data_IF_771168659137
#
_entry.id   IF_771168659137
#
_cell.length_a   1.000
_cell.length_b   1.000
_cell.length_c   1.000
_cell.angle_alpha   90.00
_cell.angle_beta   90.00
_cell.angle_gamma   90.00
#
_symmetry.space_group_name_H-M   'P 1'
#
loop_
_entity.id
_entity.type
_entity.pdbx_description
1 polymer ?
#
# COMPACT_ATOMS: atom_id res chain seq x y z
N UNK A 1 -6.19 24.58 6.66
CA UNK A 1 -4.94 25.93 5.81
C UNK A 1 -3.57 24.76 6.06
N UNK A 2 -2.94 24.74 4.70
CA UNK A 2 -1.42 24.26 4.73
C UNK A 2 -0.49 24.92 5.49
N UNK A 3 0.59 25.26 6.34
CA UNK A 3 1.39 26.00 6.40
C UNK A 3 2.35 26.56 5.47
N UNK A 4 2.51 27.50 5.63
CA UNK A 4 3.77 28.51 4.67
C UNK A 4 4.74 27.99 4.22
N UNK A 5 5.55 27.13 5.54
CA UNK A 5 6.78 26.12 5.12
C UNK A 5 6.34 24.88 4.30
N UNK A 6 5.05 24.03 4.09
CA UNK A 6 4.34 23.06 3.32
C UNK A 6 4.40 23.47 2.40
N UNK A 7 3.93 25.05 1.96
CA UNK A 7 3.70 25.39 0.77
C UNK A 7 4.97 25.46 0.03
N UNK A 8 5.91 25.90 0.87
CA UNK A 8 7.25 26.72 0.12
C UNK A 8 7.81 24.95 0.06
N UNK A 9 7.69 24.07 0.54
CA UNK A 9 8.04 23.14 0.13
C UNK A 9 7.43 22.16 -1.34
N UNK A 10 6.42 22.48 -1.02
CA UNK A 10 5.27 21.94 -2.41
C UNK A 10 5.82 22.86 -3.53
N UNK A 11 6.38 24.31 -3.37
CA UNK A 11 6.68 24.84 -4.64
C UNK A 11 8.28 24.44 -5.17
N UNK A 12 9.17 24.32 -4.23
CA UNK A 12 10.36 23.73 -4.33
C UNK A 12 10.00 22.31 -5.32
N UNK A 13 9.09 21.37 -4.70
CA UNK A 13 8.91 19.74 -5.36
C UNK A 13 8.46 20.29 -7.14
N UNK A 14 7.51 21.12 -6.78
CA UNK A 14 7.18 21.23 -8.07
C UNK A 14 8.06 21.81 -9.14
N UNK A 15 8.95 22.73 -8.77
CA UNK A 15 10.31 23.40 -9.17
C UNK A 15 10.83 22.21 -10.12
N UNK A 16 11.34 21.12 -9.25
CA UNK A 16 12.31 20.28 -9.14
C UNK A 16 11.41 18.85 -10.68
N UNK A 17 10.34 18.67 -10.18
CA UNK A 17 9.66 18.11 -11.36
C UNK A 17 9.70 18.63 -12.78
N UNK A 18 9.24 20.12 -12.61
CA UNK A 18 9.77 20.42 -13.79
C UNK A 18 10.62 20.95 -14.76
N UNK A 19 11.71 21.27 -13.92
CA UNK A 19 13.04 21.17 -14.50
C UNK A 19 14.00 19.86 -14.82
N UNK A 20 13.06 18.89 -14.28
CA UNK A 20 13.21 17.19 -14.62
C UNK A 20 12.81 16.65 -16.04
N UNK A 21 11.39 17.88 -16.01
CA UNK A 21 10.74 17.31 -17.65
C UNK A 21 11.66 18.24 -18.59
N UNK A 22 11.47 19.80 -18.37
CA UNK A 22 12.22 20.07 -19.31
C UNK A 22 13.54 20.07 -20.24
N UNK A 23 14.17 18.79 -18.84
CA UNK A 23 15.61 18.09 -19.14
C UNK A 23 15.88 17.16 -20.22
N UNK A 24 14.12 16.69 -20.67
CA UNK A 24 13.61 15.45 -20.94
C UNK A 24 13.86 14.43 -20.34
N UNK A 25 13.73 14.42 -18.82
CA UNK A 25 13.59 13.21 -18.00
C UNK A 25 12.10 13.85 -17.38
N UNK A 26 11.55 12.85 -17.55
CA UNK A 26 9.75 12.55 -16.44
C UNK A 26 10.46 12.14 -15.50
N UNK A 27 10.38 13.11 -14.24
CA UNK A 27 10.87 11.91 -12.93
C UNK A 27 10.17 10.68 -13.11
N UNK A 28 9.06 10.36 -13.33
CA UNK A 28 8.54 8.76 -13.50
C UNK A 28 9.01 7.90 -14.21
N UNK A 29 9.53 8.32 -15.57
CA UNK A 29 10.54 7.73 -16.63
C UNK A 29 11.44 6.52 -15.99
N UNK A 30 12.51 7.03 -15.47
CA UNK A 30 13.54 6.40 -15.10
C UNK A 30 13.47 5.73 -13.80
N UNK A 31 12.98 6.31 -12.46
CA UNK A 31 12.20 5.15 -11.26
C UNK A 31 12.24 3.95 -10.84
N UNK A 32 11.81 3.56 -12.32
CA UNK A 32 10.59 1.86 -11.32
C UNK A 32 11.30 0.93 -12.66
N UNK A 33 11.99 1.20 -13.95
CA UNK A 33 12.52 0.21 -14.23
C UNK A 33 13.30 -1.30 -13.63
N UNK A 34 13.97 -0.57 -12.58
CA UNK A 34 14.60 -2.10 -11.92
C UNK A 34 14.71 -1.81 -10.80
N UNK A 35 13.74 -1.47 -10.03
CA UNK A 35 13.58 -1.80 -8.84
C UNK A 35 12.32 -1.31 -7.72
N UNK A 36 11.86 -1.51 -6.95
CA UNK A 36 10.74 -2.00 -6.19
C UNK A 36 10.58 0.09 -5.51
N UNK A 37 9.10 0.16 -5.65
CA UNK A 37 8.86 1.39 -5.40
C UNK A 37 9.33 2.07 -3.60
N UNK A 38 9.43 3.20 -3.46
CA UNK A 38 10.20 3.95 -2.46
C UNK A 38 9.44 3.17 -1.17
N UNK A 39 10.09 2.69 -0.19
CA UNK A 39 9.57 2.14 0.95
C UNK A 39 9.73 2.59 1.95
N UNK A 40 9.42 1.99 3.52
CA UNK A 40 10.13 2.81 4.45
C UNK A 40 10.98 1.35 4.80
N UNK A 41 11.95 1.25 5.19
CA UNK A 41 12.78 0.25 5.65
C UNK A 41 12.58 -0.27 7.15
N UNK A 42 11.72 0.49 7.93
CA UNK A 42 11.15 -0.57 9.48
C UNK A 42 10.17 -1.22 9.20
N UNK A 43 9.23 -0.48 8.38
CA UNK A 43 7.71 -0.74 8.47
C UNK A 43 7.58 -1.87 7.40
N UNK A 44 8.32 -1.82 6.23
CA UNK A 44 7.79 -1.98 4.83
C UNK A 44 7.07 -1.26 3.88
N UNK A 45 6.57 -0.44 4.99
CA UNK A 45 5.13 -0.04 3.93
C UNK A 45 5.63 1.05 3.13
N UNK A 46 5.08 0.86 1.36
CA UNK A 46 4.95 1.50 0.39
C UNK A 46 4.89 2.81 0.85
N UNK A 47 5.66 4.34 0.01
CA UNK A 47 5.19 5.26 -0.04
C UNK A 47 4.37 5.71 -1.31
N UNK A 48 2.86 6.52 -0.99
CA UNK A 48 2.03 6.58 -2.14
C UNK A 48 2.14 8.27 -2.99
N UNK A 49 1.46 8.37 -3.47
CA UNK A 49 1.02 9.03 -4.19
C UNK A 49 2.69 10.60 -4.63
N UNK A 50 2.45 11.50 -4.30
CA UNK A 50 3.43 12.56 -4.69
C UNK A 50 4.90 12.12 -3.91
N UNK A 51 4.77 11.33 -3.18
CA UNK A 51 6.14 11.00 -1.70
C UNK A 51 6.63 10.15 -2.53
N UNK A 52 6.26 8.97 -3.57
CA UNK A 52 6.49 7.59 -4.24
C UNK A 52 7.53 8.70 -5.35
N UNK A 53 7.04 9.42 -5.98
CA UNK A 53 7.83 10.15 -6.98
C UNK A 53 8.86 10.93 -6.67
N UNK A 54 9.07 11.83 -5.62
CA UNK A 54 9.76 12.57 -5.02
C UNK A 54 10.99 11.85 -4.52
N UNK A 55 10.78 10.70 -3.75
CA UNK A 55 11.34 9.49 -2.88
C UNK A 55 12.61 9.20 -4.05
N UNK A 56 11.88 9.06 -4.96
CA UNK A 56 12.27 8.09 -5.94
C UNK A 56 13.09 8.78 -7.08
N UNK A 57 12.80 9.79 -7.54
CA UNK A 57 13.36 11.03 -7.78
C UNK A 57 14.83 12.22 -6.92
N UNK A 58 14.67 11.60 -6.01
CA UNK A 58 15.80 11.99 -4.78
C UNK A 58 16.71 10.54 -4.60
N UNK A 59 16.47 9.55 -4.85
CA UNK A 59 17.51 8.48 -5.17
C UNK A 59 18.07 8.53 -6.35
N UNK A 60 17.44 8.96 -6.91
CA UNK A 60 18.12 9.49 -8.20
C UNK A 60 19.22 10.36 -8.19
N UNK A 61 18.56 11.12 -7.45
CA UNK A 61 19.97 12.62 -6.95
C UNK A 61 20.71 12.29 -6.10
N UNK A 62 20.82 11.39 -5.50
CA UNK A 62 21.74 10.80 -4.64
C UNK A 62 22.52 9.75 -5.27
N UNK A 63 22.30 8.99 -6.41
CA UNK A 63 22.68 8.91 -7.30
C UNK A 63 22.74 6.90 -6.78
N UNK A 64 21.78 6.41 -6.20
CA UNK A 64 21.54 5.23 -5.68
C UNK A 64 19.71 5.02 -5.63
N UNK A 65 19.24 4.80 -7.53
CA UNK A 65 17.98 4.56 -7.55
C UNK A 65 17.52 2.71 -7.59
N UNK A 66 18.38 2.29 -7.41
CA UNK A 66 18.38 0.75 -7.06
C UNK A 66 17.89 0.71 -5.53
N UNK A 67 18.77 1.80 -4.85
CA UNK A 67 17.86 0.97 -3.69
C UNK A 67 16.43 1.55 -3.00
N UNK A 68 15.52 1.59 -2.53
CA UNK A 68 13.99 2.37 -2.46
C UNK A 68 13.96 2.20 -1.14
N UNK A 69 14.54 1.96 -0.28
CA UNK A 69 14.86 2.34 0.96
C UNK A 69 15.10 3.52 1.27
N UNK A 70 14.00 3.66 2.74
CA UNK A 70 13.67 5.46 3.77
C UNK A 70 13.60 4.93 4.69
N UNK A 71 13.86 5.72 5.87
CA UNK A 71 13.87 5.83 7.35
C UNK A 71 13.64 7.20 7.65
N UNK A 72 12.79 7.35 8.61
CA UNK A 72 13.14 8.77 9.49
C UNK A 72 14.01 8.77 10.68
N UNK A 73 14.85 9.70 11.00
CA UNK A 73 15.81 9.69 11.79
C UNK A 73 15.41 8.79 13.01
N UNK A 74 14.28 8.60 14.05
CA UNK A 74 14.01 8.23 15.05
C UNK A 74 14.18 6.53 14.78
N UNK A 75 13.54 6.05 13.77
CA UNK A 75 13.58 4.70 12.71
C UNK A 75 14.79 4.16 12.40
N UNK A 76 15.63 4.96 11.80
CA UNK A 76 16.86 4.23 12.11
C UNK A 76 17.67 4.44 13.25
N UNK A 77 17.28 5.42 14.48
CA UNK A 77 18.23 5.35 15.99
C UNK A 77 17.61 3.62 16.64
N UNK A 78 16.26 3.67 16.48
CA UNK A 78 15.53 2.56 17.41
C UNK A 78 16.21 1.19 16.93
N UNK A 79 16.76 1.33 15.31
CA UNK A 79 17.29 -0.28 14.48
C UNK A 79 18.64 -0.34 14.77
N UNK A 80 19.33 0.87 15.72
CA UNK A 80 21.08 0.90 16.45
C UNK A 80 21.45 1.15 14.56
N UNK A 81 20.76 1.64 13.90
CA UNK A 81 21.34 2.80 12.66
C UNK A 81 21.60 4.45 12.75
N UNK A 82 22.67 4.65 12.01
CA UNK A 82 23.11 5.71 12.47
C UNK A 82 23.14 6.47 10.66
N UNK A 83 21.97 7.75 10.49
CA UNK A 83 22.15 8.64 9.88
C UNK A 83 23.69 9.67 9.92
N UNK A 84 24.19 9.28 8.66
CA UNK A 84 25.44 10.34 8.08
C UNK A 84 26.04 11.56 8.80
N UNK A 85 26.44 12.00 9.31
CA UNK A 85 26.84 13.49 9.71
C UNK A 85 26.84 14.57 8.71
N UNK A 86 25.76 15.60 8.55
CA UNK A 86 25.75 15.92 7.61
C UNK A 86 24.78 15.98 6.59
N UNK A 87 23.94 15.01 6.49
CA UNK A 87 23.17 14.27 5.66
C UNK A 87 21.49 14.86 5.54
N UNK A 88 21.35 15.36 4.88
CA UNK A 88 19.89 16.36 4.45
C UNK A 88 18.25 15.15 4.24
N UNK A 89 17.72 15.19 4.85
CA UNK A 89 16.35 14.51 4.64
C UNK A 89 15.78 15.10 3.54
N UNK A 90 14.88 14.34 3.10
CA UNK A 90 13.37 13.75 2.43
C UNK A 90 12.78 14.61 2.79
N UNK A 91 11.49 15.56 2.84
CA UNK A 91 10.20 15.77 3.28
C UNK A 91 9.13 14.60 2.71
N UNK A 92 8.43 14.39 3.50
CA UNK A 92 6.96 13.42 3.02
C UNK A 92 6.21 13.77 3.60
N UNK A 93 5.01 13.99 3.10
CA UNK A 93 3.68 14.69 3.57
C UNK A 93 2.42 13.13 3.89
N UNK A 94 2.24 13.24 5.17
CA UNK A 94 0.80 12.40 5.32
C UNK A 94 -0.03 12.90 5.43
N UNK A 95 -1.44 12.35 5.32
CA UNK A 95 -2.74 13.23 5.31
C UNK A 95 -3.53 12.42 6.22
N UNK A 96 -3.58 13.40 7.32
CA UNK A 96 -4.80 12.38 8.55
C UNK A 96 -5.71 13.12 8.36
N UNK A 97 -7.10 12.05 7.79
CA UNK A 97 -8.30 12.57 7.60
C UNK A 97 -9.00 12.29 9.16
N UNK A 98 -9.68 13.36 9.53
CA UNK A 98 -10.54 13.15 11.22
C UNK A 98 -11.69 13.77 10.65
N UNK A 99 -12.65 12.75 11.44
CA UNK A 99 -14.30 12.99 10.85
C UNK A 99 -14.74 13.37 12.53
N UNK A 100 -15.31 14.88 12.79
CA UNK A 100 -15.74 14.95 14.17
C UNK A 100 -17.13 14.71 14.26
N UNK A 101 -18.11 14.85 14.62
CA UNK A 101 -19.70 14.60 15.14
C UNK A 101 -19.44 16.55 14.66
N UNK A 102 -20.26 17.11 13.27
CA UNK A 102 -21.08 18.18 13.79
C UNK A 102 -22.07 18.87 14.76
N UNK A 103 -21.61 19.36 15.93
CA UNK A 103 -22.55 20.08 16.55
C UNK A 103 -23.27 21.74 16.12
N UNK A 104 -23.86 22.45 16.43
CA UNK A 104 -24.35 23.82 16.33
C UNK A 104 -24.17 24.14 17.40
N UNK A 105 -23.89 25.50 17.55
CA UNK A 105 -23.41 27.03 18.54
C UNK A 105 -24.09 26.35 19.91
N UNK A 106 -25.06 25.77 19.97
CA UNK A 106 -25.47 24.96 21.18
C UNK A 106 -24.78 23.25 21.67
N UNK A 107 -24.06 22.81 20.81
CA UNK A 107 -23.50 21.67 21.57
C UNK A 107 -24.12 20.53 21.11
N UNK A 108 -25.57 21.07 20.15
CA UNK A 108 -26.67 19.61 19.87
C UNK A 108 -26.39 19.14 18.28
N UNK A 109 -26.31 17.72 18.29
CA UNK A 109 -26.18 16.76 17.11
C UNK A 109 -26.55 17.86 15.64
N UNK A 110 -25.96 18.38 14.48
CA UNK A 110 -26.18 18.71 13.98
C UNK A 110 -26.80 17.25 12.35
N UNK A 111 -28.10 16.83 12.09
CA UNK A 111 -28.55 15.98 11.51
C UNK A 111 -28.87 16.19 9.89
N UNK A 112 -28.74 15.57 9.23
CA UNK A 112 -28.60 15.38 7.58
C UNK A 112 -30.24 15.42 7.60
N UNK A 113 -30.65 15.22 6.36
CA UNK A 113 -32.19 14.93 5.85
C UNK A 113 -32.52 13.59 6.36
N UNK A 114 -31.68 12.55 6.58
CA UNK A 114 -32.48 11.07 6.98
C UNK A 114 -32.24 10.67 8.30
N UNK A 115 -31.81 11.93 9.52
CA UNK A 115 -31.80 12.17 10.33
C UNK A 115 -30.41 11.27 10.95
N UNK A 116 -29.47 11.22 10.08
CA UNK A 116 -28.53 10.88 10.79
C UNK A 116 -27.54 11.86 11.12
N UNK A 117 -26.81 11.50 11.81
CA UNK A 117 -25.51 12.96 12.25
C UNK A 117 -24.27 13.39 11.29
N UNK A 118 -24.40 14.49 11.32
CA UNK A 118 -23.21 15.08 10.06
C UNK A 118 -21.99 15.20 10.74
N UNK A 119 -21.25 14.85 9.83
CA UNK A 119 -19.44 14.72 10.04
C UNK A 119 -19.09 15.94 9.61
N UNK A 120 -18.02 16.75 10.29
CA UNK A 120 -17.24 18.04 9.88
C UNK A 120 -15.80 17.40 9.74
N UNK A 121 -15.48 17.06 8.14
CA UNK A 121 -14.57 16.44 7.71
C UNK A 121 -13.35 17.38 7.63
N UNK A 122 -12.13 16.99 8.26
CA UNK A 122 -10.91 17.75 8.71
C UNK A 122 -9.46 17.27 8.25
N UNK A 123 -8.54 17.93 7.34
CA UNK A 123 -7.41 17.29 6.99
C UNK A 123 -6.61 17.68 7.40
N UNK A 124 -5.64 17.01 8.53
CA UNK A 124 -4.49 17.23 8.70
C UNK A 124 -3.11 16.68 8.21
N UNK A 125 -2.08 17.77 7.31
CA UNK A 125 -1.08 17.52 6.94
C UNK A 125 0.09 17.43 8.34
N UNK A 126 0.91 16.29 7.95
CA UNK A 126 1.52 16.28 8.37
C UNK A 126 3.38 16.14 7.90
N UNK A 127 3.88 16.57 8.35
CA UNK A 127 5.48 16.14 7.29
C UNK A 127 6.40 15.50 8.04
N UNK A 128 7.08 14.69 7.67
CA UNK A 128 8.27 14.06 8.22
C UNK A 128 9.11 14.17 7.25
N UNK A 129 10.84 14.01 8.04
CA UNK A 129 11.27 13.64 6.94
C UNK A 129 12.24 12.18 7.24
N UNK A 130 12.21 12.50 6.09
CA UNK A 130 13.14 10.60 5.69
C UNK A 130 14.79 10.68 5.11
N UNK A 131 15.42 9.86 5.16
CA UNK A 131 16.67 9.50 5.25
C UNK A 131 16.79 8.40 4.08
N UNK A 132 17.02 8.90 3.08
CA UNK A 132 17.61 7.36 1.79
C UNK A 132 18.80 6.39 2.70
N UNK A 133 18.48 4.85 2.00
CA UNK A 133 19.79 3.97 3.04
C UNK A 133 21.01 4.32 2.73
N UNK A 134 21.39 5.13 1.68
CA UNK A 134 22.65 4.82 1.29
C UNK A 134 23.40 6.44 2.27
N UNK A 135 22.28 6.78 3.01
CA UNK A 135 22.82 8.29 4.06
C UNK A 135 22.55 7.77 5.39
N UNK A 136 22.21 6.75 5.40
CA UNK A 136 22.12 5.75 6.83
C UNK A 136 23.49 4.63 6.49
N UNK A 137 24.44 4.58 8.08
CA UNK A 137 25.36 3.36 8.69
C UNK A 137 24.30 2.26 9.24
N UNK A 138 24.75 1.22 8.73
CA UNK A 138 24.31 -0.12 9.77
C UNK A 138 23.33 -0.95 9.37
N UNK A 139 22.38 0.47 8.25
CA UNK A 139 21.19 -0.22 7.20
C UNK A 139 21.52 -2.08 6.39
N UNK A 140 22.94 -2.07 6.20
CA UNK A 140 22.97 -3.04 4.94
C UNK A 140 22.76 -2.98 3.78
N UNK A 141 23.47 -3.62 2.81
CA UNK A 141 23.01 -3.72 1.52
C UNK A 141 21.64 -4.12 1.02
N UNK A 142 20.95 -3.17 0.13
CA UNK A 142 20.01 -3.94 -0.19
C UNK A 142 19.52 -4.66 -1.24
N UNK A 143 19.15 -5.88 -1.13
CA UNK A 143 18.97 -7.09 -2.34
C UNK A 143 17.15 -6.97 -2.82
N UNK A 144 17.33 -7.07 -4.23
CA UNK A 144 16.12 -6.77 -4.76
C UNK A 144 15.38 -8.14 -4.66
N UNK A 145 13.82 -8.23 -4.61
CA UNK A 145 13.35 -9.48 -4.84
C UNK A 145 13.65 -9.60 -6.29
N UNK A 146 13.72 -11.10 -6.45
CA UNK A 146 13.91 -11.58 -7.53
C UNK A 146 12.79 -11.40 -8.60
N UNK A 147 13.00 -11.37 -9.63
CA UNK A 147 11.20 -11.05 -10.46
C UNK A 147 11.61 -12.27 -11.31
N UNK A 148 10.09 -12.28 -11.74
CA UNK A 148 9.70 -13.45 -12.68
C UNK A 148 8.67 -12.98 -13.80
N UNK A 149 9.72 -12.91 -14.85
CA UNK A 149 9.00 -12.35 -16.16
C UNK A 149 7.00 -12.98 -16.22
N UNK A 150 7.49 -14.58 -15.87
CA UNK A 150 6.28 -15.00 -16.32
C UNK A 150 5.05 -14.43 -15.34
N UNK A 151 5.71 -14.58 -14.07
CA UNK A 151 4.76 -13.93 -12.96
C UNK A 151 3.71 -12.75 -12.99
N UNK A 152 4.79 -11.60 -13.78
CA UNK A 152 4.46 -10.24 -13.95
C UNK A 152 3.30 -10.25 -15.20
N UNK A 153 3.64 -10.76 -16.09
CA UNK A 153 2.77 -11.44 -17.57
C UNK A 153 1.40 -11.90 -16.75
N UNK A 154 1.64 -12.80 -16.46
CA UNK A 154 0.27 -13.83 -15.16
C UNK A 154 -0.55 -12.45 -14.37
N UNK A 155 0.19 -11.44 -13.96
CA UNK A 155 -0.39 -10.66 -13.30
C UNK A 155 -1.17 -9.11 -14.01
N UNK A 156 -0.47 -8.86 -14.89
CA UNK A 156 -1.01 -8.19 -15.93
C UNK A 156 -2.37 -8.49 -16.74
N UNK A 157 -2.44 -9.95 -17.04
CA UNK A 157 -3.33 -10.17 -17.91
C UNK A 157 -4.73 -10.73 -16.57
N UNK A 158 -4.30 -11.02 -15.67
CA UNK A 158 -5.38 -10.96 -15.11
C UNK A 158 -5.78 -9.48 -14.73
N UNK A 159 -4.97 -8.91 -14.15
CA UNK A 159 -5.77 -6.80 -13.75
C UNK A 159 -6.30 -6.67 -15.22
N UNK A 160 -5.74 -6.63 -16.34
CA UNK A 160 -7.00 -6.54 -17.70
C UNK A 160 -7.91 -7.31 -17.63
N UNK A 161 -7.97 -8.81 -17.18
CA UNK A 161 -9.51 -9.53 -17.43
C UNK A 161 -10.35 -8.63 -16.13
N UNK A 162 -9.60 -8.53 -15.12
CA UNK A 162 -10.58 -8.51 -13.49
C UNK A 162 -10.98 -6.75 -13.47
N UNK A 163 -10.43 -5.92 -14.07
CA UNK A 163 -10.87 -4.77 -14.33
C UNK A 163 -12.37 -5.12 -14.86
N UNK A 164 -12.96 -5.68 -16.14
CA UNK A 164 -14.08 -5.75 -16.40
C UNK A 164 -13.86 -4.50 -17.88
N UNK A 165 -13.27 -3.85 -18.06
CA UNK A 165 -12.41 -3.50 -19.57
C UNK A 165 -13.07 -4.04 -20.38
N UNK A 166 -14.06 -3.79 -20.90
CA UNK A 166 -14.06 -4.11 -23.17
C UNK A 166 -12.60 -3.75 -23.35
N UNK A 167 -11.83 -4.84 -23.71
CA UNK A 167 -10.73 -4.78 -24.67
C UNK A 167 -10.43 -5.03 -26.18
N UNK A 168 -10.34 -4.58 -27.16
CA UNK A 168 -10.77 -4.57 -28.55
C UNK A 168 -9.54 -5.18 -29.55
N UNK A 169 -8.63 -5.82 -30.09
CA UNK A 169 -7.39 -5.89 -30.53
C UNK A 169 -7.80 -6.03 -32.39
N UNK A 170 -6.61 -4.61 -32.47
CA UNK A 170 -6.48 -4.41 -34.32
C UNK A 170 -6.45 -3.31 -34.55
N UNK A 171 -6.08 -2.91 -35.58
CA UNK A 171 -5.56 -1.68 -35.88
C UNK A 171 -4.23 -1.15 -35.55
N UNK A 172 -3.95 -0.13 -35.69
CA UNK A 172 -2.40 0.36 -35.51
C UNK A 172 -1.96 1.70 -34.00
N UNK A 173 -3.47 1.83 -33.48
CA UNK A 173 -3.48 2.66 -32.21
C UNK A 173 -4.04 1.89 -31.49
N UNK A 174 -3.33 2.50 -29.80
CA UNK A 174 -3.90 2.34 -28.40
C UNK A 174 -4.95 3.41 -28.66
N UNK A 175 -5.98 3.28 -27.75
CA UNK A 175 -6.47 4.38 -27.22
C UNK A 175 -8.50 3.91 -26.26
N UNK A 176 -8.42 4.73 -25.42
CA UNK A 176 -10.19 4.57 -24.61
C UNK A 176 -10.70 5.24 -25.51
N UNK A 177 -11.78 4.72 -25.54
CA UNK A 177 -13.28 5.13 -26.37
C UNK A 177 -13.64 5.80 -25.19
N UNK A 178 -14.26 6.79 -24.50
CA UNK A 178 -15.01 7.51 -23.32
C UNK A 178 -16.79 6.84 -24.07
N UNK A 179 -16.83 7.37 -25.35
CA UNK A 179 -18.36 7.22 -25.87
C UNK A 179 -18.63 5.55 -26.12
N UNK A 180 -17.80 4.74 -26.50
CA UNK A 180 -17.92 3.25 -26.55
C UNK A 180 -17.77 2.26 -25.19
N UNK A 181 -16.96 3.25 -24.72
CA UNK A 181 -16.71 2.45 -23.00
C UNK A 181 -16.02 1.32 -23.56
N UNK A 182 -14.89 1.24 -24.25
CA UNK A 182 -13.71 -0.06 -24.73
C UNK A 182 -12.49 0.77 -25.06
N UNK A 183 -11.56 0.18 -24.85
CA UNK A 183 -10.04 0.17 -24.84
C UNK A 183 -9.71 -0.93 -26.08
N UNK A 184 -9.28 0.07 -27.14
CA UNK A 184 -8.68 -0.52 -28.48
C UNK A 184 -7.12 -0.56 -28.07
N UNK A 185 -6.15 -1.98 -28.65
CA UNK A 185 -4.84 -1.87 -28.24
C UNK A 185 -5.02 -2.75 -29.99
N UNK A 186 -3.54 -2.52 -30.58
CA UNK A 186 -2.87 -3.55 -31.78
C UNK A 186 -2.80 -4.94 -31.27
N UNK A 187 -2.61 -5.70 -32.15
CA UNK A 187 -2.56 -7.02 -31.90
C UNK A 187 -1.58 -7.10 -31.08
N UNK A 188 -0.94 -7.95 -30.56
CA UNK A 188 0.12 -8.58 -29.67
C UNK A 188 1.05 -8.52 -30.36
N UNK A 189 1.13 -9.46 -31.74
CA UNK A 189 2.37 -9.52 -32.40
C UNK A 189 2.83 -8.30 -33.16
N UNK A 190 1.80 -6.89 -33.30
CA UNK A 190 2.38 -6.06 -33.29
C UNK A 190 3.96 -5.22 -32.17
N UNK A 191 3.52 -5.49 -31.13
CA UNK A 191 4.42 -4.99 -30.44
C UNK A 191 5.74 -5.61 -30.03
N UNK A 192 6.86 -4.82 -29.83
CA UNK A 192 8.40 -5.38 -29.77
C UNK A 192 8.70 -6.48 -28.42
N UNK A 193 7.63 -5.97 -27.85
CA UNK A 193 8.11 -7.18 -26.57
C UNK A 193 6.47 -7.56 -25.57
N UNK A 194 6.20 -8.12 -24.93
CA UNK A 194 5.39 -7.98 -23.75
C UNK A 194 4.92 -7.03 -22.73
N UNK A 195 6.09 -6.89 -22.44
CA UNK A 195 5.99 -5.28 -21.79
C UNK A 195 5.36 -4.19 -22.18
N UNK A 196 5.62 -3.92 -23.18
CA UNK A 196 5.10 -2.97 -24.43
C UNK A 196 4.02 -3.03 -24.73
N UNK A 197 3.29 -4.20 -24.78
CA UNK A 197 1.79 -4.59 -25.05
C UNK A 197 1.18 -4.01 -23.43
N UNK A 198 1.85 -4.67 -22.63
CA UNK A 198 1.10 -4.64 -21.03
C UNK A 198 1.20 -2.81 -20.58
N UNK A 199 2.24 -2.31 -20.83
CA UNK A 199 2.83 -0.82 -20.84
C UNK A 199 1.40 -0.13 -21.25
N UNK A 200 1.37 -0.17 -22.61
CA UNK A 200 0.27 0.32 -23.49
C UNK A 200 -0.84 0.02 -22.63
N UNK A 201 -1.42 -1.18 -22.56
CA UNK A 201 -2.88 -1.49 -22.10
C UNK A 201 -2.96 -1.04 -20.77
N UNK A 202 -2.39 -0.63 -19.71
CA UNK A 202 -2.03 -0.44 -18.56
C UNK A 202 -2.30 1.37 -18.52
N UNK A 203 -2.10 1.69 -19.55
CA UNK A 203 -2.14 3.04 -19.84
C UNK A 203 -3.46 3.45 -20.07
N UNK A 204 -4.14 2.65 -21.57
CA UNK A 204 -5.33 2.84 -21.57
C UNK A 204 -6.28 2.58 -20.51
N UNK A 205 -6.10 1.47 -19.54
CA UNK A 205 -6.91 1.05 -18.84
C UNK A 205 -6.51 2.38 -17.32
N UNK A 206 -5.91 3.44 -17.48
CA UNK A 206 -5.41 4.41 -16.57
C UNK A 206 -6.75 5.60 -17.08
N UNK A 207 -6.73 5.76 -18.38
CA UNK A 207 -8.02 6.47 -18.90
C UNK A 207 -9.27 5.82 -18.65
N UNK A 208 -9.43 4.74 -18.70
CA UNK A 208 -10.83 3.85 -18.62
C UNK A 208 -11.33 4.48 -17.51
N UNK A 209 -10.44 4.08 -16.42
CA UNK A 209 -10.62 4.65 -15.17
C UNK A 209 -11.84 5.62 -15.06
N UNK A 210 -11.11 6.62 -15.87
CA UNK A 210 -12.09 8.32 -15.96
C UNK A 210 -13.37 8.64 -16.50
N UNK A 211 -14.17 7.09 -16.72
CA UNK A 211 -15.32 7.07 -17.48
C UNK A 211 -16.39 8.08 -16.03
N UNK A 212 -17.45 8.61 -16.53
CA UNK A 212 -18.50 9.03 -15.60
C UNK A 212 -18.76 7.50 -14.42
N UNK A 213 -19.13 6.47 -14.58
CA UNK A 213 -19.25 5.44 -14.28
C UNK A 213 -18.65 4.75 -13.45
N UNK A 214 -17.17 5.49 -13.23
CA UNK A 214 -16.13 5.41 -12.47
C UNK A 214 -15.85 5.95 -11.55
N UNK A 215 -14.75 6.80 -11.85
CA UNK A 215 -13.59 8.00 -11.60
C UNK A 215 -14.43 9.52 -11.68
N UNK A 216 -15.07 9.36 -13.08
CA UNK A 216 -15.79 10.22 -13.10
C UNK A 216 -15.08 11.71 -13.46
N UNK A 217 -13.83 11.54 -14.33
CA UNK A 217 -12.80 12.38 -14.18
C UNK A 217 -13.18 13.73 -15.47
N UNK A 218 -12.74 14.94 -15.73
CA UNK A 218 -12.77 15.52 -16.76
C UNK A 218 -11.45 15.18 -17.84
N UNK A 219 -12.46 14.81 -19.31
CA UNK A 219 -11.41 14.41 -20.03
C UNK A 219 -12.12 15.23 -21.34
N UNK A 220 -10.87 15.43 -22.47
CA UNK A 220 -11.53 16.10 -23.48
C UNK A 220 -10.70 15.30 -24.74
N UNK A 221 -11.90 14.78 -26.16
CA UNK A 221 -11.37 14.51 -27.30
C UNK A 221 -10.26 15.86 -28.22
N UNK A 222 -10.10 17.13 -27.72
CA UNK A 222 -9.40 17.42 -28.33
C UNK A 222 -7.45 17.24 -27.67
N UNK A 223 -7.33 17.16 -28.18
CA UNK A 223 -5.74 16.58 -28.17
C UNK A 223 -4.80 18.08 -27.62
N UNK A 224 -5.17 19.02 -27.93
CA UNK A 224 -4.05 20.09 -27.75
C UNK A 224 -5.15 21.14 -26.78
N UNK A 225 -5.91 20.50 -25.68
CA UNK A 225 -6.59 21.06 -24.89
C UNK A 225 -5.56 20.77 -23.58
N UNK A 226 -6.26 21.81 -22.88
CA UNK A 226 -5.13 21.79 -21.17
C UNK A 226 -5.48 20.41 -20.73
N UNK A 227 -7.27 19.72 -21.02
CA UNK A 227 -7.82 18.89 -20.22
C UNK A 227 -7.61 17.71 -20.50
N UNK A 228 -7.28 17.70 -21.76
CA UNK A 228 -6.19 16.33 -22.61
C UNK A 228 -5.27 16.33 -22.05
N UNK A 229 -4.37 17.33 -21.95
CA UNK A 229 -2.75 17.22 -21.53
C UNK A 229 -3.03 16.86 -19.72
N UNK A 230 -3.82 16.95 -19.10
CA UNK A 230 -4.22 16.63 -17.76
C UNK A 230 -4.43 15.35 -17.17
N UNK A 231 -5.64 15.16 -18.08
CA UNK A 231 -5.79 13.77 -18.48
C UNK A 231 -4.62 12.46 -18.75
N UNK A 232 -3.87 13.01 -19.81
CA UNK A 232 -2.82 12.30 -20.47
C UNK A 232 -1.77 11.91 -19.11
N UNK A 233 -1.53 12.62 -18.43
CA UNK A 233 -0.49 12.54 -17.34
C UNK A 233 -1.32 12.35 -16.26
N UNK A 234 -2.39 12.41 -15.94
CA UNK A 234 -3.26 11.10 -14.77
C UNK A 234 -2.95 9.60 -15.59
N UNK A 235 -3.34 9.40 -16.34
CA UNK A 235 -3.36 8.02 -17.18
C UNK A 235 -1.90 7.55 -17.14
N UNK A 236 -0.61 8.42 -17.07
CA UNK A 236 0.60 7.94 -17.31
C UNK A 236 1.40 7.92 -16.05
N UNK A 237 1.03 8.63 -15.05
CA UNK A 237 1.29 8.42 -13.44
C UNK A 237 0.69 7.01 -12.95
N UNK A 238 -0.70 7.04 -13.35
CA UNK A 238 -1.43 5.61 -12.69
C UNK A 238 -1.00 4.48 -13.79
N UNK A 239 -0.40 4.08 -14.90
CA UNK A 239 0.35 3.16 -15.71
C UNK A 239 1.68 2.93 -14.38
N UNK A 240 2.30 4.60 -14.52
CA UNK A 240 3.78 4.06 -13.59
C UNK A 240 3.42 3.53 -11.93
N UNK A 241 2.27 3.56 -11.30
CA UNK A 241 2.05 3.41 -9.85
C UNK A 241 1.62 2.04 -10.51
N UNK A 242 0.78 1.29 -11.08
CA UNK A 242 -0.07 0.12 -11.14
C UNK A 242 1.67 -0.70 -11.69
N UNK A 243 2.58 -0.20 -12.47
CA UNK A 243 3.52 -1.22 -13.44
C UNK A 243 4.80 -0.90 -11.64
N UNK A 244 4.60 -0.19 -10.91
CA UNK A 244 5.43 -0.18 -9.29
C UNK A 244 4.99 -1.81 -8.79
N UNK A 245 3.63 -1.48 -8.14
CA UNK A 245 3.06 -2.10 -7.09
C UNK A 245 3.20 -3.96 -8.13
N UNK A 246 2.80 -4.06 -9.13
CA UNK A 246 3.05 -5.58 -9.93
C UNK A 246 3.68 -5.77 -10.38
N UNK A 247 5.07 -4.85 -10.82
CA UNK A 247 6.47 -5.36 -10.88
C UNK A 247 6.60 -5.48 -12.76
N UNK A 248 5.89 -5.28 -13.41
CA UNK A 248 5.07 -5.26 -14.77
C UNK A 248 6.33 -3.64 -15.64
N UNK A 249 7.34 -3.90 -16.18
CA UNK A 249 8.60 -2.82 -16.17
C UNK A 249 7.34 -2.23 -17.39
N UNK A 250 7.81 -0.42 -17.62
CA UNK A 250 7.63 0.41 -18.17
C UNK A 250 8.57 0.24 -19.60
N UNK A 251 8.18 0.57 -20.54
CA UNK A 251 9.21 0.61 -21.80
C UNK A 251 9.66 2.01 -22.15
N UNK A 252 10.73 2.35 -22.57
CA UNK A 252 11.65 3.16 -23.37
C UNK A 252 10.19 3.85 -24.63
N UNK A 253 9.92 2.64 -25.09
CA UNK A 253 8.98 3.04 -26.10
C UNK A 253 7.88 3.78 -26.08
N UNK A 254 6.77 3.47 -24.38
CA UNK A 254 5.73 4.00 -24.20
C UNK A 254 6.16 5.24 -23.80
N UNK A 255 7.16 5.93 -23.09
CA UNK A 255 7.31 7.06 -22.87
C UNK A 255 7.86 8.16 -23.70
N UNK A 256 8.58 7.02 -25.17
CA UNK A 256 8.63 8.01 -26.14
C UNK A 256 7.73 8.93 -26.74
N UNK A 257 6.20 7.82 -27.07
CA UNK A 257 4.95 8.58 -27.41
C UNK A 257 4.36 9.14 -26.65
N UNK A 258 4.91 9.76 -25.45
CA UNK A 258 4.04 10.69 -24.87
C UNK A 258 5.04 11.93 -24.47
N UNK A 259 5.95 11.69 -25.08
CA UNK A 259 7.18 12.96 -24.76
C UNK A 259 6.76 14.78 -25.67
N UNK A 260 5.31 14.20 -27.01
CA UNK A 260 4.45 15.24 -27.01
C UNK A 260 4.21 16.14 -26.30
N UNK A 261 3.44 15.55 -24.83
CA UNK A 261 2.87 16.50 -24.03
C UNK A 261 3.44 16.62 -22.90
N UNK A 262 5.04 16.13 -22.79
CA UNK A 262 5.81 16.87 -21.65
C UNK A 262 5.78 19.00 -21.33
N UNK A 263 5.67 19.13 -22.99
CA UNK A 263 5.66 20.42 -22.60
C UNK A 263 4.48 21.27 -22.06
N UNK A 264 3.05 20.18 -22.61
CA UNK A 264 2.23 20.48 -22.24
C UNK A 264 1.40 20.72 -20.27
N UNK A 265 2.11 19.43 -20.17
CA UNK A 265 2.34 19.44 -18.72
C UNK A 265 3.07 20.24 -17.91
N UNK A 266 4.54 20.91 -18.19
CA UNK A 266 4.98 21.64 -17.40
C UNK A 266 4.66 23.06 -17.53
N UNK A 267 3.50 23.69 -18.53
CA UNK A 267 2.67 24.45 -18.88
C UNK A 267 2.22 24.92 -17.54
N UNK A 268 1.34 23.71 -18.03
CA UNK A 268 -0.04 23.31 -16.77
C UNK A 268 0.43 23.32 -15.58
N UNK A 269 1.56 22.86 -14.76
CA UNK A 269 2.37 23.02 -13.85
C UNK A 269 2.62 24.08 -13.20
N UNK A 270 3.49 25.29 -14.50
CA UNK A 270 3.42 26.39 -13.76
C UNK A 270 2.95 27.18 -13.60
N UNK A 271 1.65 27.02 -14.33
CA UNK A 271 0.30 27.98 -13.87
C UNK A 271 -0.26 27.95 -13.16
N UNK A 272 -0.62 26.83 -12.23
CA UNK A 272 -1.21 26.12 -11.04
C UNK A 272 -0.16 24.58 -10.83
N UNK A 273 0.29 25.18 -9.48
CA UNK A 273 1.34 24.18 -9.09
C UNK A 273 0.52 23.18 -8.29
N UNK A 274 -0.82 23.54 -8.25
CA UNK A 274 -1.57 22.35 -7.40
C UNK A 274 -2.19 21.21 -8.36
N UNK A 275 -2.39 21.98 -9.74
CA UNK A 275 -2.09 20.43 -11.16
C UNK A 275 -1.94 19.21 -10.68
N UNK A 276 -0.65 19.38 -10.57
CA UNK A 276 0.90 18.41 -10.44
C UNK A 276 -0.32 17.32 -9.47
N UNK A 277 -0.61 18.14 -7.80
CA UNK A 277 -0.87 17.42 -6.84
C UNK A 277 -2.23 16.60 -7.10
N UNK A 278 -3.00 17.48 -7.80
CA UNK A 278 -4.34 16.49 -8.40
C UNK A 278 -4.56 15.63 -9.41
N UNK A 279 -3.67 15.86 -10.23
CA UNK A 279 -3.45 14.65 -11.21
C UNK A 279 -2.58 13.65 -10.49
N UNK A 280 -1.21 13.53 -9.77
CA UNK A 280 -1.30 12.31 -8.83
C UNK A 280 -2.17 11.49 -7.95
N UNK A 281 -2.73 12.69 -7.31
CA UNK A 281 -4.16 11.95 -6.51
C UNK A 281 -5.12 11.24 -7.44
N UNK A 282 -5.34 11.90 -8.45
CA UNK A 282 -5.93 10.99 -9.39
C UNK A 282 -5.35 9.61 -9.52
N UNK A 283 -4.14 10.19 -10.54
CA UNK A 283 -3.66 8.36 -10.86
C UNK A 283 -3.20 7.91 -9.64
N UNK A 284 -3.35 7.93 -8.77
CA UNK A 284 -3.10 7.26 -7.29
C UNK A 284 -4.63 6.47 -6.96
N UNK A 285 -6.07 7.08 -7.24
CA UNK A 285 -7.11 6.64 -7.11
C UNK A 285 -7.64 6.17 -8.41
N UNK A 286 -6.73 5.89 -9.19
CA UNK A 286 -7.07 5.17 -10.40
C UNK A 286 -6.27 3.94 -10.32
N UNK A 287 -5.14 3.90 -9.53
CA UNK A 287 -4.30 2.60 -9.75
C UNK A 287 -4.97 1.74 -8.75
N UNK A 288 -5.71 2.67 -7.52
CA UNK A 288 -6.22 1.69 -6.79
C UNK A 288 -7.46 0.90 -7.35
N UNK A 289 -8.42 1.86 -7.98
CA UNK A 289 -9.44 0.96 -9.11
C UNK A 289 -9.04 -0.06 -9.59
N UNK A 290 -8.03 -0.23 -10.48
CA UNK A 290 -7.52 -0.97 -11.48
C UNK A 290 -6.90 -1.97 -10.59
N UNK A 291 -6.36 -1.44 -9.69
CA UNK A 291 -5.91 -3.16 -8.44
C UNK A 291 -6.65 -3.38 -7.43
N UNK A 292 -7.11 -2.76 -7.15
CA UNK A 292 -8.67 -3.64 -6.05
C UNK A 292 -8.91 -4.97 -6.16
N UNK A 293 -8.91 -5.47 -7.03
CA UNK A 293 -9.19 -7.31 -7.36
C UNK A 293 -7.78 -7.82 -6.97
N UNK A 294 -6.59 -7.75 -7.62
CA UNK A 294 -5.56 -8.20 -6.83
C UNK A 294 -5.09 -7.85 -5.62
N UNK A 295 -5.36 -6.68 -5.11
CA UNK A 295 -5.39 -6.60 -3.33
C UNK A 295 -6.33 -7.40 -2.86
N UNK A 296 -7.21 -7.95 -3.17
CA UNK A 296 -8.61 -8.85 -2.77
C UNK A 296 -7.73 -9.99 -2.70
N UNK A 297 -7.11 -10.51 -4.19
CA UNK A 297 -6.77 -11.79 -3.79
C UNK A 297 -5.03 -12.05 -3.47
N UNK A 298 -4.55 -11.37 -3.05
CA UNK A 298 -3.10 -10.92 -2.68
C UNK A 298 -3.99 -11.34 -0.84
N UNK A 299 -4.55 -10.44 -0.20
CA UNK A 299 -5.15 -10.64 1.24
C UNK A 299 -6.15 -12.00 1.25
N UNK A 300 -6.48 -13.18 0.33
CA UNK A 300 -7.08 -13.85 0.61
C UNK A 300 -5.82 -15.10 -0.01
N UNK A 301 -4.96 -15.22 -0.88
CA UNK A 301 -3.63 -15.82 -0.21
C UNK A 301 -3.01 -15.60 0.82
N UNK A 302 -2.75 -14.34 0.83
CA UNK A 302 -2.08 -13.70 2.22
C UNK A 302 -2.48 -14.66 3.38
N UNK A 303 -4.04 -14.63 3.22
CA UNK A 303 -5.11 -15.43 4.56
C UNK A 303 -4.58 -17.06 4.44
N UNK A 304 -4.76 -17.73 3.39
CA UNK A 304 -3.82 -19.24 2.90
C UNK A 304 -2.50 -19.14 3.42
N UNK A 305 -1.94 -18.33 3.50
CA UNK A 305 -0.29 -18.54 3.62
C UNK A 305 -0.51 -17.99 4.99
N UNK A 306 0.50 -18.37 5.79
CA UNK A 306 0.47 -18.44 7.33
C UNK A 306 1.77 -17.33 7.20
N UNK A 307 1.75 -16.33 7.37
CA UNK A 307 3.09 -15.21 7.52
C UNK A 307 3.72 -15.80 9.29
N UNK A 308 4.68 -16.12 8.71
CA UNK A 308 5.52 -16.60 10.00
C UNK A 308 6.24 -15.24 10.36
N UNK A 309 6.39 -14.42 11.19
CA UNK A 309 7.30 -13.23 11.40
C UNK A 309 7.59 -14.22 13.36
N UNK A 310 8.43 -14.33 13.52
CA UNK A 310 9.83 -15.22 14.21
C UNK A 310 9.48 -16.45 14.40
N UNK A 311 8.84 -16.94 12.99
CA UNK A 311 8.54 -18.95 13.61
C UNK A 311 7.16 -19.29 14.14
N UNK A 312 6.26 -17.84 14.81
CA UNK A 312 4.88 -18.00 15.55
C UNK A 312 3.82 -18.20 14.29
N UNK A 313 2.77 -18.64 14.25
CA UNK A 313 1.53 -18.84 13.42
C UNK A 313 0.91 -17.91 13.61
N UNK A 314 0.74 -17.09 12.48
CA UNK A 314 -0.25 -15.86 12.26
C UNK A 314 -2.04 -16.61 12.16
N UNK A 315 -2.70 -15.19 13.10
CA UNK A 315 -4.30 -15.87 13.12
C UNK A 315 -4.73 -15.26 11.85
N UNK A 316 -5.69 -15.73 11.09
CA UNK A 316 -6.48 -15.65 10.28
C UNK A 316 -7.62 -14.95 10.52
N UNK A 317 -8.07 -13.88 9.90
CA UNK A 317 -9.01 -13.32 10.42
C UNK A 317 -10.12 -14.08 10.30
N UNK A 318 -10.67 -15.09 9.70
CA UNK A 318 -11.45 -15.99 9.95
C UNK A 318 -11.43 -16.67 11.02
N UNK A 319 -10.25 -16.81 11.48
CA UNK A 319 -10.24 -17.42 12.72
C UNK A 319 -10.33 -16.57 14.23
N UNK A 320 -10.13 -15.57 13.75
CA UNK A 320 -10.83 -14.28 15.25
C UNK A 320 -11.89 -14.15 14.70
N UNK A 321 -12.57 -14.41 13.56
CA UNK A 321 -14.18 -13.98 13.13
C UNK A 321 -14.67 -15.08 13.99
N UNK A 322 -14.39 -16.23 13.76
CA UNK A 322 -15.04 -17.75 14.28
C UNK A 322 -14.94 -17.85 16.10
N UNK A 323 -14.03 -17.61 16.36
CA UNK A 323 -13.76 -17.06 18.03
C UNK A 323 -14.40 -16.03 18.22
N UNK A 324 -15.30 -15.23 17.31
CA UNK A 324 -16.19 -14.49 17.84
C UNK A 324 -15.86 -13.12 19.25
N UNK A 325 -14.57 -12.73 18.74
CA UNK A 325 -14.24 -11.98 19.68
C UNK A 325 -13.78 -10.59 18.95
N UNK A 326 -14.94 -10.07 18.26
CA UNK A 326 -15.14 -8.91 17.56
C UNK A 326 -16.28 -8.77 17.05
N UNK A 327 -17.30 -8.39 18.46
CA UNK A 327 -18.46 -7.65 18.66
C UNK A 327 -17.88 -6.32 19.57
N UNK A 328 -17.58 -5.09 19.30
CA UNK A 328 -16.98 -4.28 19.55
C UNK A 328 -15.55 -3.66 19.50
N UNK A 329 -14.79 -3.11 19.19
CA UNK A 329 -13.37 -2.49 19.01
C UNK A 329 -12.99 -2.82 20.42
N UNK A 330 -12.22 -4.10 20.72
CA UNK A 330 -11.57 -4.03 21.32
C UNK A 330 -10.14 -4.49 20.47
N UNK A 331 -9.31 -4.05 20.71
CA UNK A 331 -7.86 -4.09 20.24
C UNK A 331 -7.35 -5.48 20.69
N UNK A 332 -6.87 -6.84 20.33
CA UNK A 332 -6.68 -8.02 20.53
C UNK A 332 -5.22 -8.15 20.16
N UNK A 333 -4.33 -8.20 21.37
CA UNK A 333 -2.99 -8.23 21.48
C UNK A 333 -2.60 -9.64 21.21
N UNK A 334 -1.91 -10.14 20.62
CA UNK A 334 -1.37 -11.43 20.47
C UNK A 334 0.04 -10.87 21.34
N UNK A 335 0.39 -11.63 22.50
CA UNK A 335 1.23 -12.46 23.10
C UNK A 335 2.21 -12.94 22.76
N UNK A 336 3.57 -13.08 22.46
CA UNK A 336 4.67 -13.70 21.92
C UNK A 336 4.64 -15.04 22.81
N UNK A 337 4.92 -16.40 22.55
CA UNK A 337 4.71 -17.41 23.66
C UNK A 337 6.62 -16.89 24.02
N UNK A 338 6.63 -17.51 25.53
CA UNK A 338 7.73 -17.54 26.18
C UNK A 338 8.46 -18.52 26.59
N UNK A 339 9.65 -19.22 26.15
CA UNK A 339 10.25 -20.44 27.01
C UNK A 339 10.18 -20.37 28.32
N UNK A 340 9.83 -21.32 29.55
CA UNK A 340 9.73 -20.85 30.81
C UNK A 340 8.86 -20.41 31.64
N UNK A 341 7.60 -19.70 30.71
CA UNK A 341 6.43 -19.45 31.28
C UNK A 341 5.15 -20.37 31.11
N UNK A 342 4.25 -20.40 31.85
CA UNK A 342 2.89 -20.64 32.25
C UNK A 342 1.70 -19.56 31.69
N UNK A 343 0.94 -20.27 31.36
CA UNK A 343 -0.12 -19.48 30.42
C UNK A 343 -1.50 -20.43 31.19
N UNK A 344 -2.39 -19.85 31.46
CA UNK A 344 -3.76 -19.90 32.17
C UNK A 344 -4.61 -19.14 31.62
N UNK A 345 -5.97 -19.86 30.70
CA UNK A 345 -6.86 -19.81 30.06
C UNK A 345 -8.00 -20.45 29.45
N UNK A 346 -8.95 -20.10 28.88
CA UNK A 346 -9.22 -20.50 27.66
C UNK A 346 -9.14 -21.00 26.47
N UNK A 347 -9.07 -21.94 26.04
CA UNK A 347 -9.11 -22.49 24.30
C UNK A 347 -10.04 -22.01 23.23
N UNK A 348 -9.66 -21.22 22.97
CA UNK A 348 -10.85 -20.80 21.60
C UNK A 348 -10.97 -21.11 20.56
N UNK A 349 -9.73 -21.39 19.91
CA UNK A 349 -9.83 -22.44 18.65
C UNK A 349 -8.18 -23.41 18.59
N UNK A 350 -8.44 -24.31 17.73
CA UNK A 350 -7.44 -25.37 17.50
C UNK A 350 -7.78 -25.81 15.96
N UNK A 351 -6.69 -25.43 15.47
CA UNK A 351 -6.14 -25.88 13.61
C UNK A 351 -5.53 -27.20 13.73
N UNK A 352 -5.77 -28.06 13.58
CA UNK A 352 -5.16 -29.42 13.62
C UNK A 352 -3.82 -29.46 11.70
N UNK A 353 -4.93 -28.94 11.16
CA UNK A 353 -4.08 -28.51 10.12
C UNK A 353 -3.44 -27.98 9.42
N UNK A 354 -3.28 -26.62 10.43
CA UNK A 354 -2.28 -25.80 10.54
C UNK A 354 -1.00 -25.98 11.66
N UNK A 355 -1.62 -26.80 12.71
CA UNK A 355 -0.81 -27.14 13.42
C UNK A 355 -0.53 -26.30 14.92
N UNK A 356 -1.73 -24.95 14.98
CA UNK A 356 -1.84 -24.51 16.25
C UNK A 356 -2.91 -24.48 17.17
N UNK A 357 -3.32 -24.04 18.06
CA UNK A 357 -3.85 -23.67 18.93
C UNK A 357 -3.57 -22.10 19.44
N UNK A 358 -4.85 -21.84 19.83
CA UNK A 358 -5.27 -20.46 20.47
C UNK A 358 -5.75 -20.44 21.66
N UNK A 359 -5.41 -20.16 22.73
CA UNK A 359 -5.72 -19.56 24.47
C UNK A 359 -5.84 -18.15 24.98
N UNK A 360 -7.20 -17.75 25.37
CA UNK A 360 -7.47 -16.42 25.79
C UNK A 360 -6.55 -16.70 27.40
N UNK A 361 -5.98 -15.62 27.37
CA UNK A 361 -5.32 -15.38 28.92
C UNK A 361 -5.09 -14.21 29.67
N UNK A 362 -6.41 -13.44 29.16
CA UNK A 362 -6.83 -12.51 29.39
C UNK A 362 -8.04 -11.36 28.57
N UNK A 363 -8.15 -10.09 29.09
CA UNK A 363 -9.78 -10.41 28.69
C UNK A 363 -9.20 -9.63 26.77
N UNK A 364 -8.15 -9.07 26.42
CA UNK A 364 -7.86 -8.99 25.19
C UNK A 364 -6.55 -9.58 24.66
N UNK A 365 -6.38 -10.37 25.51
CA UNK A 365 -5.05 -11.13 25.27
C UNK A 365 -5.29 -12.32 25.07
N UNK A 366 -4.43 -12.71 23.75
CA UNK A 366 -4.05 -14.36 23.11
C UNK A 366 -2.54 -14.79 23.25
N UNK A 367 -2.59 -15.94 23.07
CA UNK A 367 -1.35 -16.58 22.69
C UNK A 367 -1.72 -18.01 21.69
N UNK A 368 -1.14 -17.71 20.89
CA UNK A 368 -0.69 -19.08 20.09
C UNK A 368 0.23 -20.21 20.11
N UNK A 369 -0.40 -21.08 20.38
CA UNK A 369 0.71 -22.35 20.49
C UNK A 369 0.93 -23.37 19.16
N UNK A 370 2.05 -23.69 19.26
CA UNK A 370 2.26 -24.71 18.16
C UNK A 370 1.67 -26.22 18.81
N UNK A 371 1.23 -26.46 17.97
CA UNK A 371 0.42 -28.19 18.48
C UNK A 371 1.94 -29.27 18.85
N UNK A 372 2.85 -29.27 17.82
CA UNK A 372 3.79 -29.96 17.47
C UNK A 372 4.67 -29.62 19.28
N UNK A 373 4.54 -28.68 19.60
CA UNK A 373 5.49 -28.60 20.81
C UNK A 373 4.38 -28.57 22.11
N UNK A 374 3.13 -29.34 22.28
CA UNK A 374 2.53 -29.84 23.49
C UNK A 374 2.59 -31.51 23.29
N UNK A 375 2.49 -32.17 24.94
CA UNK A 375 1.87 -32.91 25.15
C UNK A 375 0.91 -33.52 24.38
N UNK A 376 0.03 -33.03 24.76
CA UNK A 376 -1.49 -33.44 24.53
C UNK A 376 -2.14 -31.90 23.80
N UNK A 377 -3.03 -32.27 22.46
CA UNK A 377 -3.77 -31.11 22.11
C UNK A 377 -5.06 -30.90 23.01
N UNK A 378 -5.38 -29.84 22.94
CA UNK A 378 -6.60 -29.08 24.25
C UNK A 378 -7.34 -28.89 23.41
N UNK A 379 -8.87 -29.14 23.70
CA UNK A 379 -9.68 -29.15 23.36
C UNK A 379 -10.21 -28.06 23.37
N UNK A 380 -11.30 -27.25 21.76
CA UNK A 380 -11.87 -25.58 22.32
C UNK A 380 -13.08 -25.89 23.44
N UNK A 381 -12.92 -24.38 24.08
CA UNK A 381 -13.47 -24.34 24.97
C UNK A 381 -13.16 -24.72 26.39
N UNK A 382 -11.97 -25.71 26.72
CA UNK A 382 -11.14 -26.02 28.06
C UNK A 382 -10.55 -24.84 28.50
N UNK A 383 -10.96 -24.65 29.63
CA UNK A 383 -9.79 -24.00 30.39
C UNK A 383 -8.36 -24.71 31.05
N UNK A 384 -7.41 -24.43 30.46
CA UNK A 384 -6.09 -25.60 30.30
C UNK A 384 -5.14 -24.31 30.99
N UNK A 385 -3.58 -25.03 31.54
CA UNK A 385 -2.65 -24.28 32.02
C UNK A 385 -1.51 -25.02 30.78
N UNK A 386 -1.17 -24.01 30.28
CA UNK A 386 -0.15 -24.89 28.95
C UNK A 386 1.25 -23.89 29.85
N UNK A 387 1.97 -25.05 30.08
CA UNK A 387 3.51 -24.91 30.94
C UNK A 387 4.67 -25.34 29.94
N UNK A 388 5.70 -23.79 29.72
CA UNK A 388 6.55 -24.52 28.92
C UNK A 388 7.84 -24.66 29.57
N UNK A 389 8.83 -25.36 29.61
CA UNK A 389 10.00 -25.88 30.11
C UNK A 389 11.18 -25.31 29.00
N UNK A 390 12.27 -25.05 30.04
CA UNK A 390 13.05 -24.13 29.41
C UNK A 390 13.80 -24.82 28.40
N UNK A 391 14.25 -26.02 27.86
CA UNK A 391 15.08 -27.29 27.39
C UNK A 391 14.30 -27.73 26.27
N UNK A 392 14.10 -26.60 25.58
CA UNK A 392 13.13 -27.24 24.13
C UNK A 392 12.05 -28.82 24.35
N UNK A 393 11.56 -28.59 25.80
CA UNK A 393 10.31 -30.05 26.03
C UNK A 393 9.50 -30.13 25.41
N UNK A 394 8.38 -30.18 25.50
CA UNK A 394 7.09 -30.47 24.83
C UNK A 394 5.99 -30.00 26.01
N UNK A 395 5.32 -28.29 25.61
CA UNK A 395 4.41 -28.25 26.94
C UNK A 395 3.64 -29.24 27.59
N UNK A 396 3.36 -28.86 28.34
CA UNK A 396 2.25 -29.81 29.66
C UNK A 396 1.03 -29.20 29.43
N UNK A 397 0.26 -29.99 29.40
CA UNK A 397 -1.48 -29.18 29.24
C UNK A 397 -1.58 -29.85 30.38
N UNK A 398 -2.43 -29.02 31.41
CA UNK A 398 -3.01 -29.21 32.63
C UNK A 398 -4.69 -28.76 32.67
N UNK A 399 -5.85 -29.50 32.99
CA UNK A 399 -6.75 -28.96 33.33
C UNK A 399 -6.98 -27.90 34.74
N UNK A 400 -7.85 -26.67 33.99
CA UNK A 400 -7.35 -25.77 35.04
C UNK A 400 -9.09 -26.45 36.20
N UNK A 401 -8.54 -26.71 37.38
CA UNK A 401 -9.75 -26.60 38.51
C UNK A 401 -10.82 -25.43 38.46
N UNK A 402 -11.95 -24.96 38.60
CA UNK A 402 -12.67 -24.04 38.35
C UNK A 402 -12.80 -24.12 40.42
N UNK A 403 -12.00 -22.65 40.62
CA UNK A 403 -12.22 -22.60 41.95
C UNK A 403 -13.50 -21.97 42.46
N UNK A 404 -14.77 -23.03 42.85
CA UNK A 404 -15.52 -22.52 43.49
C UNK A 404 -15.61 -21.80 44.55
N UNK A 405 -15.36 -20.08 44.79
CA UNK A 405 -15.54 -19.71 45.71
C UNK A 405 -17.20 -19.61 46.12
N UNK A 406 -16.85 -20.55 47.45
CA UNK A 406 -18.16 -20.70 48.32
C UNK A 406 -18.25 -19.17 48.90
N UNK A 407 -19.30 -19.18 48.69
CA UNK A 407 -20.09 -18.17 49.40
C UNK A 407 -20.06 -18.29 51.07
N UNK A 408 -19.39 -17.59 51.85
CA UNK A 408 -19.18 -17.97 52.96
C UNK A 408 -20.72 -16.82 53.73
N UNK A 409 -21.89 -17.28 54.22
CA UNK A 409 -22.43 -17.02 54.86
C UNK A 409 -22.10 -15.79 55.90
#
# INVERSE_FOLDING_TARGET
MISSKAQEYRDELVKKLCDAMENGTAPWQRTWTDGDAPFNAVSGRSYHGINSINLAMQSQTLGHPEDPRWATFDQAKEKGWHVKPGEKGTHVEFYKFDEKPKVDEFGDPVLDADGKQEVEKSVLVRNYVVFHASQIEGIGPYEPKARNPIEESEKAERILKESGAEIRHGGNEAFYSLTGDYIQVPERDQFRSQADYYSTALHELGHWTGHPDRLNRETSSDMNSETYAKEELVAEITSMFVSAETGIPQTQEHFDNHAAYVDHWVKAVKEDPNALFKAVNQAQKASEEILKYERVREREQNQGQTLSTNGQPVLTEKAIKDMKLIEGEAKVFLKPRVDGQQYKGKILHVDESQGYCVQQVGRQSLVVHKLDRMEEVPKIGEAVKISYGTNNEKAKVGIQEERHHGLRR
#
